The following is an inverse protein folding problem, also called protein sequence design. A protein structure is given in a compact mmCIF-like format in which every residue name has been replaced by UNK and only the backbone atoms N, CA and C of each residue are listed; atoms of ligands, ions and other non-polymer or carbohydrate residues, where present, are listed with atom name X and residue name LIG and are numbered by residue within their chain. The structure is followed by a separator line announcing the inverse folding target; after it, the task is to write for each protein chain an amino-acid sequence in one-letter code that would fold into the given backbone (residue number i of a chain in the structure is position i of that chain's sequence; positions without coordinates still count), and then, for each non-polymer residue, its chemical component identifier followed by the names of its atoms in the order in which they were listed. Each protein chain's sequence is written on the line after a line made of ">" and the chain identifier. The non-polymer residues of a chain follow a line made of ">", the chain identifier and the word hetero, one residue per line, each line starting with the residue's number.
data_IF_515745012400
#
_entry.id   IF_515745012400
#
_cell.length_a   1.000
_cell.length_b   1.000
_cell.length_c   1.000
_cell.angle_alpha   90.00
_cell.angle_beta   90.00
_cell.angle_gamma   90.00
#
_symmetry.space_group_name_H-M   'P 1'
#
loop_
_entity.id
_entity.type
_entity.pdbx_description
1 polymer ?
#
# COMPACT_ATOMS: atom_id res chain seq x y z
N UNK A 1 17.00 0.86 16.24
CA UNK A 1 18.80 0.56 15.82
C UNK A 1 18.85 1.84 14.83
N UNK A 2 19.45 2.69 15.01
CA UNK A 2 19.41 3.83 14.05
C UNK A 2 20.48 4.05 13.10
N UNK A 3 20.53 4.07 11.57
CA UNK A 3 21.87 4.70 10.79
C UNK A 3 21.97 5.69 10.84
N UNK A 4 22.62 6.31 9.99
CA UNK A 4 23.19 7.76 10.31
C UNK A 4 23.12 7.59 8.15
N UNK A 5 22.79 8.44 7.98
CA UNK A 5 22.93 8.51 6.12
C UNK A 5 22.81 9.90 5.75
N UNK A 6 23.79 10.37 4.39
CA UNK A 6 23.84 11.97 4.19
C UNK A 6 22.58 11.53 3.09
N UNK A 7 21.83 12.37 3.14
CA UNK A 7 21.00 12.63 1.20
C UNK A 7 20.88 14.02 1.34
N UNK A 8 20.46 14.06 -0.53
CA UNK A 8 20.43 15.48 -0.55
C UNK A 8 18.96 15.72 -0.76
N UNK A 9 18.17 16.86 -0.37
CA UNK A 9 17.08 17.11 -0.36
C UNK A 9 16.93 18.17 -1.15
N UNK A 10 15.63 18.87 -1.72
CA UNK A 10 15.17 20.13 -2.19
C UNK A 10 15.36 21.19 -1.40
N UNK A 11 15.57 22.40 -1.18
CA UNK A 11 15.39 23.29 -0.32
C UNK A 11 14.10 23.76 0.17
N UNK A 12 12.93 23.18 -0.23
CA UNK A 12 11.98 23.54 -0.22
C UNK A 12 11.13 22.47 0.64
N UNK A 13 11.93 20.83 0.39
CA UNK A 13 11.18 19.96 1.25
C UNK A 13 12.08 20.20 2.52
N UNK A 14 13.84 20.22 2.78
CA UNK A 14 14.08 21.13 3.99
C UNK A 14 13.12 21.88 5.20
N UNK A 15 13.04 22.91 4.21
CA UNK A 15 12.26 24.16 4.66
C UNK A 15 10.54 23.17 5.06
N UNK A 16 10.19 22.75 4.56
CA UNK A 16 8.72 22.27 5.30
C UNK A 16 9.17 21.05 6.16
N UNK A 17 9.82 20.67 6.19
CA UNK A 17 10.31 19.59 7.46
C UNK A 17 10.99 20.62 8.60
N UNK A 18 11.27 21.62 8.62
CA UNK A 18 11.69 22.56 9.79
C UNK A 18 10.47 23.19 9.99
N UNK A 19 9.07 23.76 9.26
CA UNK A 19 8.35 24.41 9.88
C UNK A 19 7.15 23.30 10.47
N UNK A 20 7.39 21.80 10.11
CA UNK A 20 6.74 20.93 11.00
C UNK A 20 7.37 20.30 11.60
N UNK A 21 8.49 20.67 12.07
CA UNK A 21 9.67 20.06 13.26
C UNK A 21 10.43 20.43 14.20
N UNK A 22 10.48 20.87 15.08
CA UNK A 22 11.88 21.75 15.90
C UNK A 22 13.17 20.43 15.68
N UNK A 23 14.40 21.22 15.43
CA UNK A 23 15.72 20.63 14.99
C UNK A 23 16.14 19.09 15.52
N UNK A 24 15.63 18.73 16.63
CA UNK A 24 16.07 18.03 17.51
C UNK A 24 15.09 16.33 16.79
N UNK A 25 13.83 16.71 16.20
CA UNK A 25 12.94 15.68 15.77
C UNK A 25 12.71 15.42 14.41
N UNK A 26 13.63 16.30 13.49
CA UNK A 26 13.75 15.69 12.12
C UNK A 26 13.98 14.48 11.69
N UNK A 27 14.47 13.86 12.33
CA UNK A 27 14.72 11.84 11.96
C UNK A 27 13.62 11.35 12.54
N UNK A 28 12.89 11.64 13.49
CA UNK A 28 11.96 10.65 13.51
C UNK A 28 10.47 11.22 12.87
N UNK A 29 10.53 12.47 12.32
CA UNK A 29 9.80 12.88 11.52
C UNK A 29 9.64 12.29 10.12
N UNK A 30 11.06 12.57 9.45
CA UNK A 30 11.51 11.63 8.51
C UNK A 30 11.07 9.77 8.13
N UNK A 31 11.45 8.94 9.81
CA UNK A 31 11.09 7.88 9.74
C UNK A 31 9.74 7.67 9.45
N UNK A 32 8.86 8.58 10.08
CA UNK A 32 7.38 8.14 10.55
C UNK A 32 6.68 8.75 8.63
N UNK A 33 7.23 9.79 7.87
CA UNK A 33 6.90 10.05 6.36
C UNK A 33 7.87 9.03 5.44
N UNK A 34 8.54 8.57 5.80
CA UNK A 34 8.97 7.25 4.94
C UNK A 34 7.68 6.11 4.95
N UNK A 35 7.48 5.75 5.94
CA UNK A 35 6.76 4.71 6.69
C UNK A 35 5.58 4.35 6.06
N UNK A 36 4.53 6.07 6.48
CA UNK A 36 3.65 6.67 5.57
C UNK A 36 3.80 6.48 3.98
N UNK A 37 4.67 6.88 3.43
CA UNK A 37 4.43 7.02 2.08
C UNK A 37 4.41 5.22 1.64
N UNK A 38 5.31 4.62 2.25
CA UNK A 38 5.18 2.96 1.60
C UNK A 38 4.39 2.48 2.21
N UNK A 39 3.76 2.41 3.45
CA UNK A 39 2.74 2.17 3.72
C UNK A 39 1.34 2.20 2.23
N UNK A 40 1.32 3.36 2.13
CA UNK A 40 0.27 3.99 0.91
C UNK A 40 0.47 3.34 -0.37
N UNK A 41 1.74 3.40 -0.53
CA UNK A 41 2.39 3.37 -2.20
C UNK A 41 2.16 1.66 -2.23
N UNK A 42 1.99 0.81 -1.12
CA UNK A 42 1.94 -0.65 -0.75
C UNK A 42 0.69 -0.97 -1.29
N UNK A 43 -0.38 -0.25 -0.31
CA UNK A 43 -2.03 -0.37 -1.01
C UNK A 43 -2.33 -0.11 -2.02
N UNK A 44 -1.66 0.57 -2.66
CA UNK A 44 -2.44 1.14 -4.49
C UNK A 44 -1.37 0.08 -5.01
N UNK A 45 -0.37 -0.21 -4.98
CA UNK A 45 0.40 -1.52 -5.61
C UNK A 45 -0.98 -3.14 -5.48
N UNK A 46 -1.14 -3.19 -4.32
CA UNK A 46 -1.76 -4.21 -3.39
C UNK A 46 -3.25 -4.31 -3.95
N UNK A 47 -3.91 -3.23 -4.04
CA UNK A 47 -5.16 -3.24 -4.95
C UNK A 47 -5.36 -3.62 -6.24
N UNK A 48 -3.95 -2.92 -6.90
CA UNK A 48 -4.30 -3.32 -8.58
C UNK A 48 -3.63 -5.20 -8.70
N UNK A 49 -3.07 -5.64 -7.90
CA UNK A 49 -2.37 -6.73 -7.91
C UNK A 49 -3.89 -7.83 -7.51
N UNK A 50 -4.81 -7.55 -6.55
CA UNK A 50 -5.76 -8.25 -6.47
C UNK A 50 -7.01 -7.93 -7.46
N UNK A 51 -6.93 -6.57 -8.13
CA UNK A 51 -7.78 -6.37 -9.80
C UNK A 51 -6.88 -7.23 -10.33
N UNK A 52 -6.12 -7.40 -11.00
CA UNK A 52 -5.39 -8.12 -11.89
C UNK A 52 -5.71 -9.56 -11.35
N UNK A 53 -5.53 -10.21 -10.36
CA UNK A 53 -6.07 -11.32 -9.79
C UNK A 53 -7.15 -11.57 -10.03
N UNK A 54 -8.22 -11.13 -9.57
CA UNK A 54 -9.53 -11.05 -10.13
C UNK A 54 -9.75 -11.40 -11.70
N UNK A 55 -9.56 -10.10 -12.36
CA UNK A 55 -9.77 -10.22 -13.53
C UNK A 55 -9.54 -11.56 -14.38
N UNK A 56 -7.91 -11.77 -13.84
CA UNK A 56 -7.57 -13.35 -14.32
C UNK A 56 -7.88 -14.42 -14.26
N UNK A 57 -9.17 -14.29 -13.01
CA UNK A 57 -9.42 -15.50 -12.31
C UNK A 57 -11.19 -15.62 -12.85
N UNK A 58 -11.56 -14.71 -13.80
CA UNK A 58 -13.24 -14.57 -13.60
C UNK A 58 -13.70 -15.65 -13.89
N UNK A 59 -13.00 -16.45 -15.39
CA UNK A 59 -13.96 -17.13 -15.81
C UNK A 59 -13.94 -18.65 -15.65
N UNK A 60 -13.39 -19.25 -14.16
CA UNK A 60 -13.03 -19.89 -13.31
C UNK A 60 -13.75 -19.69 -12.37
N UNK A 61 -13.52 -18.37 -12.07
CA UNK A 61 -14.55 -18.14 -10.50
C UNK A 61 -16.09 -18.21 -11.22
N UNK A 62 -15.99 -18.19 -12.20
CA UNK A 62 -17.65 -17.85 -12.95
C UNK A 62 -18.33 -19.61 -12.59
N UNK A 63 -17.35 -20.30 -13.00
CA UNK A 63 -17.81 -21.43 -13.57
C UNK A 63 -17.43 -22.30 -12.37
N UNK A 64 -17.40 -21.74 -11.31
CA UNK A 64 -17.11 -22.74 -9.61
C UNK A 64 -18.61 -21.97 -9.07
N UNK A 65 -18.96 -20.57 -9.26
CA UNK A 65 -20.17 -20.09 -8.75
C UNK A 65 -21.53 -20.92 -9.48
N UNK A 66 -21.23 -20.93 -10.90
CA UNK A 66 -22.58 -21.82 -10.97
C UNK A 66 -22.51 -23.22 -10.67
N UNK A 67 -21.29 -23.91 -10.86
CA UNK A 67 -21.46 -25.61 -10.64
C UNK A 67 -21.89 -25.27 -8.75
N UNK A 68 -22.02 -24.29 -8.27
CA UNK A 68 -21.98 -24.55 -6.97
C UNK A 68 -23.90 -24.00 -6.56
N UNK A 69 -24.12 -23.01 -7.40
CA UNK A 69 -25.62 -22.91 -7.14
C UNK A 69 -26.40 -23.91 -8.21
N UNK A 70 -25.80 -24.88 -9.12
CA UNK A 70 -26.86 -26.20 -9.53
C UNK A 70 -26.59 -27.16 -8.61
N UNK A 71 -25.92 -27.31 -7.45
CA UNK A 71 -25.55 -28.29 -6.30
C UNK A 71 -26.55 -27.58 -5.21
N UNK A 72 -26.96 -26.09 -4.87
CA UNK A 72 -27.92 -25.75 -4.31
C UNK A 72 -29.57 -25.87 -4.68
N UNK A 73 -29.37 -25.71 -6.03
CA UNK A 73 -30.69 -25.68 -6.08
C UNK A 73 -31.48 -27.30 -6.71
N UNK A 74 -30.54 -28.27 -6.62
CA UNK A 74 -30.53 -29.62 -6.75
C UNK A 74 -30.54 -30.32 -5.48
N UNK A 75 -29.95 -29.71 -4.03
CA UNK A 75 -30.23 -29.92 -2.63
C UNK A 75 -30.62 -29.38 -1.63
N UNK A 76 -31.69 -29.41 -1.39
CA UNK A 76 -32.74 -29.13 -0.61
C UNK A 76 -34.20 -30.25 -1.03
#
# INVERSE_FOLDING_TARGET
>A
MYQKINITLPEQTVHLIEQMTNKSNRSSFIDEAVKYYMEHVGKIKLREQLKQGAIKRTERDLKLSKELNELEDNGW
#
